data_IF_429445940199
#
_entry.id   IF_429445940199
#
_cell.length_a   1.000
_cell.length_b   1.000
_cell.length_c   1.000
_cell.angle_alpha   90.00
_cell.angle_beta   90.00
_cell.angle_gamma   90.00
#
_symmetry.space_group_name_H-M   'P 1'
#
loop_
_entity.id
_entity.type
_entity.pdbx_description
1 polymer ?
#
# COMPACT_ATOMS: atom_id res chain seq x y z
N UNK A 1 -18.76 14.03 4.18
CA UNK A 1 -18.50 13.50 2.38
C UNK A 1 -16.91 14.33 2.29
N UNK A 2 -16.01 13.81 1.98
CA UNK A 2 -14.56 14.06 1.79
C UNK A 2 -14.49 15.18 1.03
N UNK A 3 -13.69 16.52 1.28
CA UNK A 3 -13.34 17.23 0.78
C UNK A 3 -12.25 17.63 0.31
N UNK A 4 -11.28 18.94 -0.06
CA UNK A 4 -9.87 18.92 -0.51
C UNK A 4 -9.38 18.10 0.62
N UNK A 5 -7.80 17.87 0.59
CA UNK A 5 -7.04 17.14 1.67
C UNK A 5 -6.82 18.64 2.78
N UNK A 6 -6.52 19.54 2.52
CA UNK A 6 -6.73 20.57 3.57
C UNK A 6 -7.68 20.53 4.53
N UNK A 7 -8.80 20.45 3.68
CA UNK A 7 -10.23 20.87 4.78
C UNK A 7 -10.34 19.48 5.40
N UNK A 8 -9.47 18.09 5.07
CA UNK A 8 -10.13 17.08 5.71
C UNK A 8 -9.47 16.74 6.88
N UNK A 9 -10.34 15.98 8.17
CA UNK A 9 -9.32 15.28 8.94
C UNK A 9 -9.73 14.09 8.98
N UNK A 10 -8.07 12.94 9.26
CA UNK A 10 -7.93 11.76 9.15
C UNK A 10 -7.35 11.26 10.47
N UNK A 11 -8.26 10.18 10.68
CA UNK A 11 -7.38 9.29 11.62
C UNK A 11 -6.54 8.48 11.81
N UNK A 12 -5.64 7.58 11.32
CA UNK A 12 -4.97 6.40 11.04
C UNK A 12 -4.60 5.86 12.10
N UNK A 13 -5.66 4.43 12.40
CA UNK A 13 -5.30 3.66 13.55
C UNK A 13 -4.18 2.54 13.46
N UNK A 14 -3.36 3.04 14.23
CA UNK A 14 -1.93 2.11 14.11
C UNK A 14 -0.52 3.16 13.42
N UNK A 15 -0.01 3.34 14.66
CA UNK A 15 1.41 4.02 14.53
C UNK A 15 2.90 3.08 14.09
N UNK A 16 2.61 1.86 13.95
CA UNK A 16 3.64 0.99 12.88
C UNK A 16 3.94 1.78 11.42
N UNK A 17 5.29 0.97 10.97
CA UNK A 17 5.75 1.66 9.31
C UNK A 17 4.37 2.08 8.23
N UNK A 18 3.43 1.25 8.33
CA UNK A 18 2.58 1.90 6.84
C UNK A 18 1.89 2.40 7.73
N UNK A 19 1.39 2.98 9.05
CA UNK A 19 0.30 3.76 9.44
C UNK A 19 0.83 5.00 9.67
N UNK A 20 2.80 5.16 10.02
CA UNK A 20 3.08 6.34 9.89
C UNK A 20 3.57 7.02 8.67
N UNK A 21 4.07 6.15 7.90
CA UNK A 21 3.99 6.67 6.10
C UNK A 21 2.57 7.02 5.70
N UNK A 22 1.41 6.33 5.35
CA UNK A 22 0.58 7.17 5.13
C UNK A 22 -0.43 8.64 5.64
N UNK A 23 0.31 8.29 7.33
CA UNK A 23 -0.39 9.26 7.66
C UNK A 23 0.59 10.78 7.14
N UNK A 24 2.04 10.74 6.80
CA UNK A 24 2.60 11.48 5.79
C UNK A 24 2.38 11.90 4.52
N UNK A 25 1.42 10.76 4.00
CA UNK A 25 0.94 10.75 2.72
C UNK A 25 0.12 11.56 2.40
N UNK A 26 -0.95 11.70 3.68
CA UNK A 26 -1.81 13.14 3.78
C UNK A 26 -1.62 14.01 4.32
N UNK A 27 -0.81 13.84 5.36
CA UNK A 27 -0.25 15.53 5.82
C UNK A 27 0.62 15.89 4.56
N UNK A 28 1.07 15.80 3.96
CA UNK A 28 1.82 16.50 2.79
C UNK A 28 1.12 17.45 1.84
N UNK A 29 -0.43 17.07 1.78
CA UNK A 29 -1.05 17.25 0.97
C UNK A 29 -2.58 18.37 1.99
N UNK A 30 -1.98 18.50 3.09
CA UNK A 30 -2.20 19.54 4.27
C UNK A 30 -3.34 18.66 4.97
N UNK A 31 -3.64 17.60 4.85
CA UNK A 31 -4.74 17.05 6.12
C UNK A 31 -4.78 17.21 6.84
N UNK A 32 -5.14 17.22 8.18
CA UNK A 32 -5.23 17.47 9.47
C UNK A 32 -4.85 15.98 10.25
N UNK A 33 -4.28 14.80 10.06
CA UNK A 33 -3.74 13.57 10.40
C UNK A 33 -3.09 13.27 12.33
N UNK A 34 -4.43 12.51 12.30
CA UNK A 34 -3.53 12.06 13.59
C UNK A 34 -3.69 10.63 13.69
N UNK A 35 -2.53 10.39 14.37
CA UNK A 35 -2.38 8.74 14.45
C UNK A 35 -2.30 8.13 15.76
N UNK A 36 -3.37 7.54 15.69
CA UNK A 36 -3.39 6.54 17.57
C UNK A 36 -2.63 5.56 17.18
N UNK A 37 -1.83 5.31 18.30
CA UNK A 37 -0.57 4.46 19.03
C UNK A 37 -0.64 3.91 20.82
N UNK A 38 -1.07 2.75 20.73
CA UNK A 38 -1.35 2.38 21.87
C UNK A 38 -0.29 2.34 22.76
N UNK A 39 0.60 1.62 21.73
CA UNK A 39 1.90 1.56 22.28
C UNK A 39 2.86 2.94 22.85
N UNK A 40 3.30 3.51 24.00
CA UNK A 40 4.25 4.37 24.72
C UNK A 40 5.00 4.47 23.85
N UNK A 41 6.27 3.65 24.13
CA UNK A 41 7.71 4.04 23.12
C UNK A 41 7.40 3.74 21.79
N UNK A 42 6.57 3.30 20.94
CA UNK A 42 5.82 3.40 19.73
C UNK A 42 5.53 5.01 19.20
N UNK A 43 4.64 5.41 20.14
CA UNK A 43 4.18 7.06 20.13
C UNK A 43 5.77 7.88 20.05
N UNK A 44 6.39 7.59 21.20
CA UNK A 44 7.33 8.54 21.29
C UNK A 44 8.13 8.49 20.54
N UNK A 45 8.62 7.68 19.12
CA UNK A 45 9.29 7.64 18.37
C UNK A 45 8.82 8.75 17.20
N UNK A 46 7.47 8.55 17.03
CA UNK A 46 6.79 9.49 15.68
C UNK A 46 6.81 10.24 15.13
N UNK A 47 7.31 11.52 16.25
CA UNK A 47 7.54 12.72 16.23
C UNK A 47 8.92 12.82 15.37
N UNK A 48 10.34 12.01 15.67
CA UNK A 48 11.04 12.07 14.84
C UNK A 48 11.15 11.71 13.46
N UNK A 49 10.56 10.03 13.50
CA UNK A 49 10.14 9.77 12.25
C UNK A 49 9.50 10.96 11.38
N UNK A 50 8.13 11.56 11.70
CA UNK A 50 7.86 12.24 10.82
C UNK A 50 8.18 13.63 10.23
N UNK A 51 9.57 14.14 11.22
CA UNK A 51 10.26 15.24 11.20
C UNK A 51 11.43 14.52 10.22
N UNK A 52 11.99 13.71 10.15
CA UNK A 52 12.75 12.67 9.29
C UNK A 52 12.04 13.06 7.75
N UNK A 53 10.86 12.38 7.65
CA UNK A 53 10.24 11.53 6.48
C UNK A 53 9.82 12.79 5.59
N UNK A 54 8.92 13.56 6.52
CA UNK A 54 8.59 15.38 6.09
C UNK A 54 9.78 15.99 5.43
N UNK A 55 11.08 16.11 5.77
CA UNK A 55 12.16 16.50 5.31
C UNK A 55 12.77 16.12 4.55
N UNK A 56 12.74 14.33 4.02
CA UNK A 56 13.14 13.56 2.95
C UNK A 56 12.22 14.06 1.62
N UNK A 57 11.07 14.18 2.07
CA UNK A 57 9.87 14.61 1.15
C UNK A 57 9.67 15.77 0.79
N UNK A 58 10.27 16.85 1.08
CA UNK A 58 9.97 18.65 0.68
C UNK A 58 9.14 18.90 1.91
N UNK A 59 8.29 18.51 2.65
CA UNK A 59 7.31 19.13 3.35
C UNK A 59 7.14 19.35 4.86
N UNK A 60 8.22 19.95 5.25
CA UNK A 60 8.73 20.18 6.44
C UNK A 60 7.96 21.78 7.02
N UNK A 61 6.86 22.44 6.37
CA UNK A 61 6.58 23.16 6.38
C UNK A 61 4.84 22.43 6.69
N UNK A 62 4.39 21.15 6.42
CA UNK A 62 3.55 20.78 6.56
C UNK A 62 3.60 19.10 8.00
N UNK A 63 4.56 19.80 8.53
CA UNK A 63 5.09 18.94 10.04
C UNK A 63 4.02 18.78 11.29
N UNK A 64 3.34 20.43 11.16
CA UNK A 64 2.33 20.63 12.06
C UNK A 64 0.84 20.02 11.60
N UNK A 65 0.63 19.29 10.68
CA UNK A 65 -0.69 18.60 10.17
C UNK A 65 -0.52 17.15 11.00
N UNK A 66 0.77 16.80 11.53
CA UNK A 66 0.14 15.58 11.89
C UNK A 66 0.64 15.53 13.17
N UNK A 67 -0.22 15.01 14.25
CA UNK A 67 -0.36 14.31 15.54
C UNK A 67 -0.34 12.88 16.16
N UNK A 68 -0.21 12.74 17.25
CA UNK A 68 -0.56 11.31 18.14
C UNK A 68 -1.40 11.19 19.27
N UNK A 69 -2.11 10.27 18.95
CA UNK A 69 -2.99 10.13 20.59
C UNK A 69 -2.57 8.81 20.91
N UNK A 70 -3.58 8.42 22.19
CA UNK A 70 -3.10 7.23 22.54
C UNK A 70 -3.84 5.92 22.77
N UNK A 71 -5.68 6.75 22.33
CA UNK A 71 -6.69 5.47 22.13
C UNK A 71 -7.97 6.28 21.75
N UNK A 72 -8.91 5.77 21.41
CA UNK A 72 -9.99 5.65 20.40
C UNK A 72 -10.42 7.07 21.50
N UNK A 73 -10.87 7.11 23.08
CA UNK A 73 -11.14 8.08 23.10
C UNK A 73 -10.88 9.36 23.31
N UNK A 74 -9.43 9.27 22.75
CA UNK A 74 -8.82 10.72 22.83
C UNK A 74 -8.61 11.11 21.19
N UNK A 75 -9.60 10.60 20.33
CA UNK A 75 -9.75 10.91 19.07
C UNK A 75 -10.50 11.94 18.84
N UNK A 76 -10.89 13.08 18.13
CA UNK A 76 -11.21 14.63 18.35
C UNK A 76 -12.18 13.82 17.14
N UNK A 77 -13.68 12.83 17.11
CA UNK A 77 -14.46 11.79 16.93
C UNK A 77 -15.16 12.87 15.71
N UNK A 78 -15.58 14.17 16.66
CA UNK A 78 -16.34 15.43 15.83
C UNK A 78 -15.54 15.90 14.38
N UNK A 79 -14.91 15.95 14.44
CA UNK A 79 -13.84 16.82 13.22
C UNK A 79 -13.59 15.47 12.29
N UNK A 80 -13.22 13.95 12.85
CA UNK A 80 -12.40 12.70 11.73
C UNK A 80 -13.70 12.85 10.43
N UNK A 81 -13.02 12.86 9.49
CA UNK A 81 -13.72 12.54 7.91
C UNK A 81 -13.43 11.27 7.50
N UNK A 82 -11.94 10.72 7.63
CA UNK A 82 -11.77 9.62 6.86
C UNK A 82 -11.06 8.72 8.04
N UNK A 83 -11.54 7.63 8.09
CA UNK A 83 -10.48 6.89 9.00
C UNK A 83 -9.91 5.54 8.42
N UNK A 84 -8.72 5.31 8.70
CA UNK A 84 -7.41 4.67 7.99
C UNK A 84 -6.96 3.48 8.58
N UNK A 85 -7.48 2.12 8.78
CA UNK A 85 -6.98 1.16 9.65
C UNK A 85 -5.83 0.58 9.21
N UNK A 86 -4.77 0.27 9.85
CA UNK A 86 -3.40 0.53 9.57
C UNK A 86 -2.73 -0.77 10.88
N UNK A 87 -3.79 -1.47 11.34
CA UNK A 87 -2.86 -2.46 12.36
C UNK A 87 -2.71 -3.70 12.05
N UNK A 88 -2.66 -4.35 13.08
CA UNK A 88 -1.89 -6.03 12.20
C UNK A 88 -2.58 -7.30 11.75
N UNK A 89 -1.95 -7.77 10.98
CA UNK A 89 -3.16 -8.55 9.86
C UNK A 89 -3.69 -9.43 10.92
N UNK A 90 -4.64 -9.48 11.15
CA UNK A 90 -5.88 -10.21 12.56
C UNK A 90 -7.33 -9.77 12.25
N UNK A 91 -8.14 -11.09 11.30
CA UNK A 91 -9.85 -10.71 11.28
C UNK A 91 -10.13 -10.46 12.06
N UNK A 92 -10.05 -11.14 13.61
CA UNK A 92 -10.67 -11.05 14.54
C UNK A 92 -10.78 -9.70 15.24
N UNK A 93 -9.40 -9.28 15.43
CA UNK A 93 -9.06 -7.68 15.41
C UNK A 93 -9.17 -6.71 14.79
N UNK A 94 -9.39 -6.73 13.44
CA UNK A 94 -10.10 -5.72 12.88
C UNK A 94 -11.31 -5.32 12.56
N UNK A 95 -11.99 -6.81 12.81
CA UNK A 95 -13.35 -6.82 12.95
C UNK A 95 -14.09 -6.22 14.71
N UNK A 96 -13.28 -6.79 15.42
CA UNK A 96 -13.13 -5.48 16.66
C UNK A 96 -13.35 -4.15 17.14
N UNK A 97 -12.46 -3.84 15.77
CA UNK A 97 -11.95 -2.07 16.20
C UNK A 97 -13.00 -1.52 14.80
N UNK A 98 -13.67 -2.41 13.72
CA UNK A 98 -14.55 -1.81 13.27
C UNK A 98 -15.60 -1.68 13.87
N UNK A 99 -15.83 -2.55 14.96
CA UNK A 99 -17.53 -2.30 15.34
C UNK A 99 -16.99 -1.26 16.59
N UNK A 100 -16.32 -0.66 16.81
CA UNK A 100 -16.23 0.48 17.97
C UNK A 100 -16.20 1.71 17.03
N UNK A 101 -15.13 1.94 15.72
CA UNK A 101 -14.94 2.70 15.04
C UNK A 101 -16.48 3.23 14.58
N UNK A 102 -17.68 2.32 13.96
CA UNK A 102 -18.53 2.67 13.76
C UNK A 102 -19.61 3.11 14.90
N UNK A 103 -19.39 3.13 15.76
CA UNK A 103 -20.06 3.44 16.81
C UNK A 103 -19.94 5.16 17.03
N UNK A 104 -18.21 5.12 16.74
CA UNK A 104 -17.65 6.13 17.39
C UNK A 104 -17.47 7.55 16.25
N UNK A 105 -17.32 7.22 14.98
CA UNK A 105 -17.50 8.23 13.89
C UNK A 105 -18.77 8.74 13.09
N UNK A 106 -18.68 9.74 12.93
CA UNK A 106 -19.66 10.17 12.43
C UNK A 106 -20.47 9.62 11.43
N UNK A 107 -21.54 10.03 11.00
CA UNK A 107 -22.45 8.98 10.08
C UNK A 107 -22.04 9.18 8.96
N UNK A 108 -21.08 10.12 8.18
CA UNK A 108 -20.81 11.12 6.78
C UNK A 108 -19.07 10.61 7.02
N UNK A 109 -18.70 10.05 7.80
CA UNK A 109 -17.14 9.39 7.93
C UNK A 109 -16.81 8.39 7.37
N UNK A 110 -16.01 8.55 6.60
CA UNK A 110 -15.01 6.55 5.94
C UNK A 110 -14.39 6.47 6.38
N UNK A 111 -14.54 4.85 6.85
CA UNK A 111 -13.99 3.92 7.26
C UNK A 111 -13.71 3.06 6.24
N UNK A 112 -11.76 3.02 6.67
CA UNK A 112 -10.81 1.98 5.64
C UNK A 112 -10.50 1.02 5.92
N UNK A 113 -9.94 0.16 5.48
CA UNK A 113 -8.89 -0.69 6.34
C UNK A 113 -7.51 -1.10 4.74
N UNK A 114 -6.59 -0.90 5.45
CA UNK A 114 -5.31 -0.80 4.68
C UNK A 114 -4.65 -2.45 4.31
N UNK A 115 -5.44 -3.19 4.87
CA UNK A 115 -5.29 -4.67 4.57
C UNK A 115 -4.81 -5.10 3.48
N UNK A 116 -4.02 -6.01 3.42
CA UNK A 116 -3.09 -6.45 2.55
C UNK A 116 -4.16 -7.94 1.80
N UNK A 117 -4.61 -8.50 2.53
CA UNK A 117 -5.14 -10.02 2.57
C UNK A 117 -6.44 -10.54 2.57
N UNK A 118 -6.92 -10.04 3.88
CA UNK A 118 -8.56 -10.04 4.32
C UNK A 118 -9.25 -9.17 3.23
N UNK A 119 -10.08 -9.92 2.56
CA UNK A 119 -11.25 -9.44 1.69
C UNK A 119 -12.13 -8.53 2.57
N UNK A 120 -12.63 -6.79 2.17
CA UNK A 120 -13.17 -6.21 3.16
C UNK A 120 -14.36 -6.55 3.69
N UNK A 121 -15.18 -7.11 2.47
CA UNK A 121 -16.58 -7.69 3.50
C UNK A 121 -16.31 -8.79 4.44
N UNK A 122 -15.10 -9.57 4.81
CA UNK A 122 -14.59 -10.25 5.69
C UNK A 122 -14.63 -9.06 7.17
N UNK A 123 -13.82 -8.12 7.06
CA UNK A 123 -13.33 -7.24 7.91
C UNK A 123 -15.08 -6.24 8.62
N UNK A 124 -15.68 -6.02 7.65
CA UNK A 124 -16.97 -5.45 7.29
C UNK A 124 -17.85 -6.29 7.91
N UNK A 125 -18.12 -7.26 8.18
CA UNK A 125 -18.65 -8.82 8.97
C UNK A 125 -19.65 -7.94 10.30
N UNK A 126 -20.83 -7.64 10.18
CA UNK A 126 -21.31 -7.74 11.37
C UNK A 126 -21.54 -5.80 11.67
N UNK A 127 -21.20 -5.12 11.00
CA UNK A 127 -21.60 -3.50 10.55
C UNK A 127 -22.62 -3.32 9.99
N UNK A 128 -23.15 -2.18 10.30
CA UNK A 128 -24.51 -2.03 10.06
C UNK A 128 -24.29 -0.83 9.18
N UNK A 129 -23.55 -0.15 8.68
CA UNK A 129 -23.40 0.74 7.79
C UNK A 129 -22.11 0.69 7.00
N UNK A 130 -22.04 -0.60 6.24
CA UNK A 130 -21.37 -1.25 5.02
C UNK A 130 -20.81 -0.58 4.28
N UNK A 131 -22.10 0.72 4.07
CA UNK A 131 -21.64 1.40 2.60
C UNK A 131 -20.56 2.91 2.96
N UNK A 132 -20.79 2.66 3.64
CA UNK A 132 -19.04 3.29 4.24
C UNK A 132 -17.79 2.97 4.44
N UNK A 133 -17.77 1.72 4.42
CA UNK A 133 -16.94 0.67 4.44
C UNK A 133 -16.22 0.71 3.31
N UNK A 134 -15.11 0.65 3.49
CA UNK A 134 -14.06 0.54 1.95
C UNK A 134 -12.30 0.14 2.08
N UNK A 135 -12.07 -0.76 1.43
CA UNK A 135 -10.31 -1.05 1.43
C UNK A 135 -9.89 0.61 1.07
N UNK A 136 -8.77 0.41 1.46
CA UNK A 136 -8.10 1.72 0.92
C UNK A 136 -6.23 1.16 1.34
N UNK A 137 -5.86 0.56 0.43
CA UNK A 137 -4.59 -0.47 0.39
C UNK A 137 -3.26 0.39 -0.35
N UNK A 138 -2.21 0.77 0.65
CA UNK A 138 -1.10 1.60 0.18
C UNK A 138 0.00 0.15 0.03
N UNK A 139 1.13 0.25 -0.32
CA UNK A 139 2.43 -0.23 -0.83
C UNK A 139 3.07 0.29 -0.37
N UNK A 140 4.23 -0.15 0.35
CA UNK A 140 5.55 -0.36 0.96
C UNK A 140 6.78 0.01 0.27
N UNK A 141 7.13 1.22 0.57
CA UNK A 141 7.08 2.26 1.28
C UNK A 141 6.00 3.09 0.88
N UNK A 142 4.62 3.88 1.60
CA UNK A 142 3.22 4.38 1.29
C UNK A 142 3.76 5.46 0.72
N UNK A 143 4.95 6.43 1.45
CA UNK A 143 5.12 7.85 1.01
C UNK A 143 5.91 7.75 -0.37
N UNK A 144 6.49 6.80 -0.75
CA UNK A 144 7.54 6.30 -1.85
C UNK A 144 6.73 5.53 -3.26
N UNK A 145 5.46 4.82 -2.97
CA UNK A 145 4.65 3.92 -3.62
C UNK A 145 3.62 4.88 -4.00
N UNK A 146 3.56 5.06 -5.64
CA UNK A 146 2.75 6.25 -5.95
C UNK A 146 0.80 5.65 -5.74
N UNK A 147 0.86 4.16 -6.00
CA UNK A 147 -0.15 3.34 -6.33
C UNK A 147 -0.94 3.59 -4.59
N UNK A 148 -2.56 3.39 -4.84
CA UNK A 148 -3.58 3.46 -3.94
C UNK A 148 -4.50 2.57 -4.58
N UNK A 149 -4.65 1.32 -3.99
CA UNK A 149 -6.19 0.60 -4.50
C UNK A 149 -7.40 1.22 -3.47
N UNK A 150 -8.39 1.35 -3.79
CA UNK A 150 -9.72 1.68 -3.62
C UNK A 150 -10.46 0.49 -3.86
N UNK A 151 -10.77 -0.26 -2.14
CA UNK A 151 -11.38 -1.81 -3.06
C UNK A 151 -12.82 -1.44 -2.29
N UNK A 152 -13.39 -2.10 -3.39
CA UNK A 152 -15.02 -1.87 -3.11
C UNK A 152 -15.53 -3.46 -2.85
N UNK A 153 -16.46 -3.76 -2.01
CA UNK A 153 -16.96 -5.21 -1.56
C UNK A 153 -18.68 -4.88 -2.05
N UNK A 154 -18.98 -5.83 -1.73
CA UNK A 154 -20.46 -5.70 -2.47
C UNK A 154 -21.53 -5.03 -1.24
N UNK A 155 -21.32 -4.81 -0.45
CA UNK A 155 -22.08 -3.88 0.50
C UNK A 155 -21.51 -2.17 0.52
N UNK A 156 -20.17 -1.66 0.07
CA UNK A 156 -20.07 -0.85 -0.20
C UNK A 156 -20.50 0.23 -1.13
N UNK A 157 -20.06 1.47 -0.81
CA UNK A 157 -20.67 2.54 -1.90
C UNK A 157 -19.90 2.96 -3.18
N UNK A 158 -20.61 2.86 -4.63
CA UNK A 158 -19.36 3.39 -5.23
C UNK A 158 -19.29 4.83 -5.07
N UNK A 159 -20.38 5.30 -5.11
CA UNK A 159 -19.79 6.87 -5.29
C UNK A 159 -19.11 7.65 -4.21
N UNK A 160 -18.78 6.64 -2.77
CA UNK A 160 -17.96 6.54 -1.65
C UNK A 160 -16.26 6.53 -2.25
N UNK A 161 -16.49 5.35 -3.19
CA UNK A 161 -14.88 4.94 -3.73
C UNK A 161 -15.09 5.75 -4.90
N UNK A 162 -15.16 6.85 -5.78
CA UNK A 162 -15.67 7.64 -6.49
C UNK A 162 -14.58 8.78 -5.31
N UNK A 163 -15.23 9.19 -4.62
CA UNK A 163 -14.97 10.00 -3.64
C UNK A 163 -13.77 10.08 -2.80
N UNK A 164 -13.35 8.78 -2.26
CA UNK A 164 -12.20 8.10 -1.83
C UNK A 164 -10.81 8.24 -2.92
N UNK A 165 -10.98 8.06 -4.01
CA UNK A 165 -10.48 7.75 -5.28
C UNK A 165 -9.86 9.15 -5.50
N UNK A 166 -10.69 10.30 -5.64
CA UNK A 166 -10.79 11.47 -6.06
C UNK A 166 -10.01 12.40 -4.85
N UNK A 167 -10.16 12.12 -3.74
CA UNK A 167 -9.57 12.51 -2.35
C UNK A 167 -8.21 12.10 -2.46
N UNK A 168 -7.69 10.79 -2.64
CA UNK A 168 -5.87 10.41 -2.87
C UNK A 168 -5.45 10.83 -4.20
N UNK A 169 -5.85 11.30 -5.25
CA UNK A 169 -5.44 12.16 -6.22
C UNK A 169 -4.88 13.19 -5.48
N UNK A 170 -5.72 14.35 -5.26
CA UNK A 170 -5.75 15.02 -4.32
C UNK A 170 -4.71 15.28 -3.44
N UNK A 171 -4.07 13.78 -3.12
CA UNK A 171 -3.20 13.95 -2.06
C UNK A 171 -1.55 13.48 -2.84
N UNK A 172 -1.92 13.44 -4.14
CA UNK A 172 -0.60 13.23 -5.25
C UNK A 172 -0.43 11.28 -5.19
N UNK A 173 -1.77 10.92 -4.61
CA UNK A 173 -1.41 9.55 -5.39
C UNK A 173 -2.20 8.96 -6.51
N UNK A 174 -1.91 7.92 -6.72
CA UNK A 174 -2.81 6.88 -8.45
C UNK A 174 -3.65 6.03 -7.58
N UNK A 175 -4.69 6.43 -7.84
CA UNK A 175 -6.04 5.63 -6.76
C UNK A 175 -6.14 4.61 -7.96
N UNK A 176 -6.44 3.81 -8.17
CA UNK A 176 -6.68 2.22 -9.08
C UNK A 176 -8.52 1.50 -8.34
N UNK A 177 -9.54 1.69 -8.60
CA UNK A 177 -10.84 1.28 -7.88
C UNK A 177 -11.09 -0.22 -8.31
N UNK A 178 -10.79 -1.02 -7.19
CA UNK A 178 -10.91 -2.36 -7.37
C UNK A 178 -12.39 -2.96 -7.20
N UNK A 179 -12.71 -3.69 -8.16
CA UNK A 179 -14.53 -3.62 -7.79
C UNK A 179 -14.71 -4.72 -7.43
N UNK A 180 -14.32 -5.45 -7.08
CA UNK A 180 -14.60 -6.71 -6.11
C UNK A 180 -13.17 -7.15 -5.30
N UNK A 181 -13.58 -7.20 -3.87
CA UNK A 181 -12.82 -7.68 -2.58
C UNK A 181 -12.41 -8.87 -2.71
N UNK A 182 -11.66 -9.56 -4.14
CA UNK A 182 -10.78 -10.46 -3.65
C UNK A 182 -9.27 -10.61 -2.76
N UNK A 183 -9.18 -11.66 -2.65
CA UNK A 183 -7.97 -12.06 -1.99
C UNK A 183 -6.96 -11.46 -2.38
N UNK A 184 -5.89 -10.30 -1.40
CA UNK A 184 -4.94 -9.74 -2.33
C UNK A 184 -5.34 -8.48 -4.18
N UNK A 185 -6.44 -8.38 -3.57
CA UNK A 185 -6.86 -7.48 -4.75
C UNK A 185 -6.51 -7.62 -6.37
N UNK A 186 -5.91 -6.14 -6.39
CA UNK A 186 -5.59 -6.36 -7.49
C UNK A 186 -4.26 -6.55 -7.98
N UNK A 187 -2.87 -5.38 -7.47
CA UNK A 187 -1.39 -5.43 -7.73
C UNK A 187 -0.95 -6.48 -6.92
N UNK A 188 -1.53 -6.94 -5.58
CA UNK A 188 -0.85 -8.60 -5.09
C UNK A 188 -0.77 -9.42 -5.81
N UNK A 189 -2.06 -9.34 -6.48
CA UNK A 189 -1.80 -10.64 -6.91
C UNK A 189 -1.43 -10.82 -8.05
N UNK A 190 -1.46 -9.86 -9.34
CA UNK A 190 0.13 -9.85 -10.56
C UNK A 190 1.04 -9.98 -9.54
N UNK A 191 1.42 -9.54 -8.64
CA UNK A 191 3.05 -9.38 -8.41
C UNK A 191 3.09 -11.11 -7.68
N UNK A 192 2.44 -11.72 -6.93
CA UNK A 192 2.06 -13.12 -6.33
C UNK A 192 1.94 -13.86 -7.85
N UNK A 193 1.27 -13.62 -8.60
CA UNK A 193 1.57 -14.26 -9.94
C UNK A 193 2.75 -14.65 -10.39
N UNK A 194 3.65 -13.26 -10.45
CA UNK A 194 4.77 -13.07 -11.03
C UNK A 194 5.87 -14.18 -9.99
N UNK A 195 5.48 -13.97 -8.81
CA UNK A 195 6.48 -14.60 -7.47
C UNK A 195 6.40 -15.96 -8.05
N UNK A 196 4.88 -16.47 -8.21
CA UNK A 196 4.76 -17.85 -8.28
C UNK A 196 5.12 -18.82 -9.20
N UNK A 197 5.50 -18.39 -10.43
CA UNK A 197 6.51 -18.21 -11.61
C UNK A 197 8.09 -18.42 -11.07
N UNK A 198 8.31 -17.12 -10.86
CA UNK A 198 9.56 -16.82 -10.78
C UNK A 198 10.10 -18.03 -9.22
N UNK A 199 9.50 -18.38 -8.06
CA UNK A 199 9.52 -19.40 -7.54
C UNK A 199 9.74 -20.75 -8.03
N UNK A 200 8.76 -21.60 -8.78
CA UNK A 200 8.73 -22.43 -9.64
C UNK A 200 10.28 -22.91 -10.59
N UNK A 201 10.50 -21.59 -11.33
CA UNK A 201 11.60 -21.43 -11.72
C UNK A 201 12.94 -22.13 -11.22
N UNK A 202 13.18 -21.41 -10.01
CA UNK A 202 14.43 -21.61 -9.26
C UNK A 202 14.10 -23.14 -8.23
N UNK A 203 12.80 -23.70 -7.74
CA UNK A 203 12.81 -25.14 -7.36
C UNK A 203 13.14 -26.24 -8.66
N UNK A 204 13.14 -26.03 -9.54
CA UNK A 204 13.13 -26.80 -10.78
C UNK A 204 14.74 -26.65 -11.30
N UNK A 205 15.40 -25.63 -10.65
CA UNK A 205 17.01 -25.43 -11.00
C UNK A 205 16.85 -24.84 -12.35
N UNK A 206 15.89 -23.90 -13.18
CA UNK A 206 15.94 -23.66 -14.20
C UNK A 206 16.93 -21.93 -14.33
N UNK A 207 16.85 -21.05 -13.29
CA UNK A 207 17.19 -20.17 -12.94
C UNK A 207 17.73 -19.62 -11.63
N UNK A 208 19.08 -19.23 -11.54
CA UNK A 208 19.42 -18.54 -9.82
C UNK A 208 18.33 -17.76 -9.40
N UNK A 209 17.96 -16.88 -7.96
CA UNK A 209 17.11 -15.92 -7.45
C UNK A 209 17.66 -14.53 -8.08
N UNK A 210 19.27 -14.81 -8.47
CA UNK A 210 20.17 -13.57 -8.73
C UNK A 210 19.62 -13.03 -10.43
N UNK A 211 19.48 -14.55 -11.32
CA UNK A 211 18.99 -14.22 -12.83
C UNK A 211 17.82 -13.87 -12.77
N UNK A 212 16.53 -14.43 -11.45
CA UNK A 212 15.47 -13.81 -11.80
C UNK A 212 15.13 -12.78 -11.48
N UNK A 213 16.17 -11.89 -10.64
CA UNK A 213 16.18 -10.71 -10.75
C UNK A 213 16.24 -10.05 -11.63
N UNK A 214 17.76 -9.89 -12.23
CA UNK A 214 18.22 -9.66 -13.45
C UNK A 214 17.24 -9.42 -14.72
N UNK A 215 16.39 -10.65 -14.92
CA UNK A 215 15.53 -11.26 -15.89
C UNK A 215 14.33 -9.63 -15.70
N UNK A 216 13.69 -9.84 -14.54
CA UNK A 216 12.95 -9.02 -13.89
C UNK A 216 13.27 -7.83 -14.26
N UNK A 217 13.97 -7.53 -13.56
CA UNK A 217 14.72 -5.70 -13.52
C UNK A 217 14.86 -5.13 -14.56
N UNK A 218 15.78 -5.76 -15.12
CA UNK A 218 16.55 -5.45 -16.49
C UNK A 218 15.81 -5.76 -18.49
N UNK A 219 14.88 -6.62 -17.92
CA UNK A 219 13.87 -7.07 -18.98
C UNK A 219 12.64 -6.34 -18.88
N UNK A 220 11.48 -7.24 -18.54
CA UNK A 220 10.45 -6.78 -18.93
C UNK A 220 9.99 -5.84 -17.90
N UNK A 221 10.38 -5.77 -16.49
CA UNK A 221 10.07 -4.83 -15.56
C UNK A 221 10.37 -3.41 -15.66
N UNK A 222 11.86 -3.24 -16.25
CA UNK A 222 12.44 -2.24 -17.11
C UNK A 222 11.47 -1.21 -17.83
N UNK A 223 10.40 -2.07 -18.70
CA UNK A 223 9.39 -1.28 -19.37
C UNK A 223 8.34 -1.09 -18.87
N UNK A 224 7.84 -1.64 -17.37
CA UNK A 224 7.20 -0.83 -16.89
C UNK A 224 7.04 0.68 -16.53
N UNK A 225 7.88 1.06 -16.33
CA UNK A 225 8.17 2.60 -16.50
C UNK A 225 7.47 2.99 -17.74
N UNK A 226 7.58 2.49 -18.86
CA UNK A 226 6.92 3.30 -19.74
C UNK A 226 5.50 3.40 -20.27
N UNK A 227 4.95 1.82 -20.30
CA UNK A 227 4.18 1.12 -20.19
C UNK A 227 3.34 0.01 -19.08
N UNK A 228 2.04 -0.08 -18.62
CA UNK A 228 1.88 -1.28 -18.01
C UNK A 228 2.05 -2.68 -18.83
N UNK A 229 1.18 -3.60 -18.31
CA UNK A 229 1.35 -5.23 -19.26
C UNK A 229 0.39 -5.27 -19.93
N UNK A 230 -0.85 -4.05 -20.20
CA UNK A 230 -1.79 -4.75 -21.41
C UNK A 230 -1.43 -3.48 -22.02
N UNK A 231 -0.76 -2.04 -22.05
CA UNK A 231 -0.83 -0.89 -23.12
C UNK A 231 0.40 -1.94 -23.68
N UNK A 232 1.51 -2.49 -23.30
CA UNK A 232 2.58 -3.61 -24.02
C UNK A 232 1.93 -4.54 -24.87
N UNK A 233 0.76 -4.83 -24.82
CA UNK A 233 0.46 -5.66 -26.04
C UNK A 233 0.03 -4.63 -27.26
N UNK A 234 -0.73 -3.83 -27.10
CA UNK A 234 -1.18 -2.84 -27.98
C UNK A 234 0.41 -2.58 -29.00
N UNK A 235 0.95 -2.38 -27.90
CA UNK A 235 2.58 -2.31 -29.04
C UNK A 235 3.19 -2.80 -29.60
N UNK A 236 3.02 -3.97 -29.55
CA UNK A 236 3.37 -5.47 -29.67
C UNK A 236 2.26 -6.24 -30.67
N UNK A 237 0.71 -5.47 -30.91
CA UNK A 237 0.24 -6.75 -31.58
C UNK A 237 -0.58 -7.72 -30.81
N UNK A 238 -1.46 -7.89 -30.49
CA UNK A 238 -2.56 -8.87 -29.44
C UNK A 238 -2.31 -10.35 -29.91
N UNK A 239 -2.68 -10.66 -31.38
CA UNK A 239 -2.32 -11.65 -32.17
C UNK A 239 -1.10 -12.20 -31.91
N UNK A 240 -0.11 -11.58 -31.88
CA UNK A 240 1.15 -11.97 -31.12
C UNK A 240 1.23 -12.70 -29.86
N UNK A 241 0.48 -11.60 -29.19
CA UNK A 241 0.84 -12.19 -27.63
C UNK A 241 -0.16 -13.15 -27.41
N UNK A 242 -1.59 -13.12 -28.43
CA UNK A 242 -2.46 -14.50 -27.98
C UNK A 242 -1.44 -16.01 -28.49
N UNK A 243 -0.64 -15.90 -29.42
CA UNK A 243 -0.41 -17.07 -30.16
C UNK A 243 1.24 -17.56 -29.38
N UNK A 244 1.91 -16.24 -28.77
CA UNK A 244 2.53 -16.48 -27.83
C UNK A 244 2.23 -17.65 -26.18
N UNK A 245 0.97 -17.01 -26.08
CA UNK A 245 0.25 -17.24 -24.62
C UNK A 245 -0.25 -18.54 -24.61
N UNK A 246 -0.71 -18.85 -26.09
CA UNK A 246 -1.24 -20.34 -26.23
C UNK A 246 -0.34 -21.21 -26.41
N UNK A 247 1.11 -21.25 -26.42
CA UNK A 247 2.40 -21.82 -26.19
C UNK A 247 3.06 -22.09 -24.85
N UNK A 248 2.60 -20.72 -24.40
CA UNK A 248 3.68 -20.51 -22.90
C UNK A 248 2.57 -20.94 -21.74
N UNK A 249 1.28 -20.53 -21.91
CA UNK A 249 0.76 -20.87 -20.32
C UNK A 249 0.63 -22.47 -19.83
N UNK A 250 0.26 -23.22 -21.13
CA UNK A 250 0.39 -24.43 -20.42
C UNK A 250 1.43 -24.96 -19.67
N UNK A 251 2.45 -24.33 -19.46
CA UNK A 251 3.92 -24.65 -18.82
C UNK A 251 4.39 -23.93 -18.00
N UNK A 252 3.36 -22.77 -17.68
CA UNK A 252 3.57 -21.73 -16.05
C UNK A 252 2.84 -22.79 -15.08
N UNK A 253 3.45 -22.27 -13.82
CA UNK A 253 3.08 -22.62 -12.41
C UNK A 253 1.37 -22.71 -12.28
N UNK A 254 1.07 -23.61 -11.91
CA UNK A 254 -0.47 -23.45 -11.76
C UNK A 254 -0.42 -23.64 -10.27
N UNK A 255 0.88 -23.73 -9.10
CA UNK A 255 1.08 -24.20 -7.67
C UNK A 255 0.03 -23.73 -7.06
N UNK A 256 -0.82 -24.32 -6.42
CA UNK A 256 -1.86 -23.29 -5.38
C UNK A 256 -1.09 -23.53 -3.48
N UNK A 257 0.58 -24.18 -3.39
CA UNK A 257 1.11 -23.88 -2.44
C UNK A 257 2.14 -22.88 -2.88
N UNK A 258 2.57 -22.54 -1.46
CA UNK A 258 4.23 -21.59 -1.67
C UNK A 258 5.16 -22.44 -1.98
N UNK A 259 6.25 -22.00 -3.09
CA UNK A 259 7.37 -23.01 -3.82
C UNK A 259 7.96 -23.45 -2.08
N UNK A 260 8.78 -24.93 -2.88
CA UNK A 260 9.62 -25.52 -2.00
C UNK A 260 10.57 -24.53 -1.28
N UNK A 261 11.79 -24.07 -2.12
CA UNK A 261 12.47 -22.83 -1.66
C UNK A 261 11.87 -22.05 -0.59
N UNK A 262 10.61 -21.34 -0.90
CA UNK A 262 10.50 -20.64 0.50
C UNK A 262 10.13 -21.39 1.91
N UNK A 263 9.47 -22.68 1.58
CA UNK A 263 9.52 -23.51 3.07
C UNK A 263 10.26 -23.60 3.35
N UNK A 264 11.12 -24.45 2.66
CA UNK A 264 12.66 -24.80 3.33
C UNK A 264 13.78 -23.40 3.86
N UNK A 265 13.68 -22.31 3.42
CA UNK A 265 14.19 -20.89 4.02
C UNK A 265 13.14 -20.49 5.22
N UNK A 266 11.76 -20.81 5.62
CA UNK A 266 11.34 -20.59 6.38
C UNK A 266 11.43 -20.93 7.44
N UNK A 267 11.34 -22.80 7.40
CA UNK A 267 11.98 -23.43 8.58
C UNK A 267 13.01 -23.56 9.11
N UNK A 268 14.50 -22.82 8.16
CA UNK A 268 15.79 -22.59 8.33
C UNK A 268 16.16 -21.73 9.11
N UNK A 269 14.68 -20.81 9.78
CA UNK A 269 15.24 -19.76 10.25
C UNK A 269 15.68 -18.44 9.22
N UNK A 270 15.63 -18.97 7.47
CA UNK A 270 16.49 -17.92 7.24
C UNK A 270 15.58 -16.90 6.05
N UNK A 271 14.95 -16.11 6.77
CA UNK A 271 13.55 -15.18 6.62
C UNK A 271 14.25 -13.70 6.48
N UNK A 272 15.50 -13.41 5.70
CA UNK A 272 16.15 -12.42 4.92
C UNK A 272 16.65 -11.30 5.58
N UNK A 273 16.48 -10.24 5.31
CA UNK A 273 17.57 -9.02 6.04
C UNK A 273 17.49 -8.93 7.37
N UNK A 274 16.05 -9.54 8.20
CA UNK A 274 15.96 -9.58 9.64
C UNK A 274 17.15 -10.69 10.27
N UNK A 275 16.88 -11.42 9.60
CA UNK A 275 18.10 -12.92 10.54
C UNK A 275 19.41 -13.25 9.27
N UNK A 276 20.04 -11.84 9.06
CA UNK A 276 21.23 -11.85 8.41
C UNK A 276 21.66 -12.74 6.89
N UNK A 277 20.56 -13.51 6.70
CA UNK A 277 20.14 -14.49 5.41
C UNK A 277 18.60 -15.01 5.25
N UNK A 278 18.50 -14.75 3.85
CA UNK A 278 17.11 -15.21 2.76
C UNK A 278 17.69 -15.71 1.77
N UNK A 279 17.04 -15.49 0.57
CA UNK A 279 17.48 -15.66 -0.98
C UNK A 279 18.90 -15.10 -0.66
N UNK A 280 19.70 -13.97 -0.19
CA UNK A 280 20.46 -13.78 -0.27
C UNK A 280 21.39 -13.64 1.20
N UNK A 281 22.81 -12.90 1.12
CA UNK A 281 23.11 -13.10 3.21
C UNK A 281 23.30 -10.96 3.38
N UNK A 282 23.06 -10.79 4.69
CA UNK A 282 23.27 -9.97 4.80
C UNK A 282 24.15 -9.24 6.33
N UNK A 283 24.71 -8.30 5.99
CA UNK A 283 25.03 -7.90 6.79
C UNK A 283 24.64 -6.57 7.61
N UNK A 284 24.38 -5.87 8.80
CA UNK A 284 23.91 -4.49 9.08
C UNK A 284 24.18 -3.72 8.31
N UNK A 285 24.97 -3.81 8.03
CA UNK A 285 25.60 -2.43 6.99
C UNK A 285 25.20 -2.96 5.35
N UNK A 286 25.41 -4.01 4.96
CA UNK A 286 24.70 -4.17 3.28
C UNK A 286 23.03 -4.06 3.47
N UNK A 287 23.09 -4.29 4.40
CA UNK A 287 20.92 -4.28 4.58
C UNK A 287 20.52 -2.87 4.38
N UNK A 288 21.50 -1.89 5.39
CA UNK A 288 21.14 -0.74 5.29
C UNK A 288 21.53 0.25 4.00
N UNK A 289 22.37 -0.35 3.30
CA UNK A 289 23.28 0.07 2.04
C UNK A 289 21.77 -0.54 1.10
N UNK A 290 21.60 -1.34 0.69
CA UNK A 290 20.20 -2.06 -0.23
C UNK A 290 19.16 -1.32 0.21
N UNK A 291 18.49 -0.93 1.38
CA UNK A 291 17.29 -0.27 1.85
C UNK A 291 17.58 1.34 1.88
N UNK A 292 19.00 1.77 1.74
CA UNK A 292 18.95 3.13 0.93
C UNK A 292 18.79 3.32 -0.72
N UNK A 293 19.68 2.32 -1.33
CA UNK A 293 19.64 2.10 -2.38
C UNK A 293 18.15 1.78 -3.10
N UNK A 294 17.17 1.21 -2.79
CA UNK A 294 16.03 1.07 -2.62
C UNK A 294 15.00 2.45 -2.89
N UNK A 295 15.27 2.97 -1.85
CA UNK A 295 14.33 4.04 -1.74
C UNK A 295 14.68 5.86 -2.77
N UNK A 296 16.21 5.61 -2.55
CA UNK A 296 17.19 6.22 -3.55
C UNK A 296 16.35 5.85 -5.10
N UNK A 297 16.38 4.84 -6.02
CA UNK A 297 15.87 4.71 -7.21
C UNK A 297 14.10 4.72 -7.43
N UNK A 298 13.34 4.54 -6.09
CA UNK A 298 12.24 4.69 -5.95
C UNK A 298 11.95 6.14 -6.31
N UNK A 299 12.64 7.25 -5.05
CA UNK A 299 12.44 8.25 -5.24
C UNK A 299 12.95 9.10 -7.09
N UNK A 300 14.25 8.40 -7.85
CA UNK A 300 14.34 8.59 -8.60
C UNK A 300 13.37 8.61 -10.15
N UNK A 301 12.41 6.72 -10.07
CA UNK A 301 11.31 6.61 -10.49
C UNK A 301 10.26 7.95 -10.50
N UNK A 302 10.25 8.22 -9.70
CA UNK A 302 8.94 9.32 -8.81
C UNK A 302 9.29 10.91 -9.71
N UNK A 303 10.58 11.14 -9.73
CA UNK A 303 11.37 12.45 -10.52
C UNK A 303 11.20 12.02 -12.07
N UNK A 304 11.50 11.06 -12.53
CA UNK A 304 11.13 10.42 -13.64
C UNK A 304 9.75 10.15 -14.50
N UNK A 305 8.62 9.58 -13.85
CA UNK A 305 7.24 9.94 -13.63
C UNK A 305 6.73 11.06 -13.27
N UNK A 306 7.16 12.43 -12.79
CA UNK A 306 6.50 12.87 -12.05
C UNK A 306 5.32 14.09 -12.90
N UNK A 307 5.54 14.28 -14.25
CA UNK A 307 4.15 14.56 -15.27
C UNK A 307 3.02 13.73 -15.18
N UNK A 308 3.46 12.46 -14.90
CA UNK A 308 2.64 11.50 -15.56
C UNK A 308 1.32 11.32 -13.60
N UNK A 309 1.95 11.51 -12.87
CA UNK A 309 1.63 11.58 -11.27
C UNK A 309 0.70 12.51 -10.90
N UNK A 310 -0.64 12.67 -10.02
CA UNK A 310 -0.95 13.63 -9.75
C UNK A 310 -0.34 14.66 -9.22
N UNK A 311 -0.50 16.05 -8.72
CA UNK A 311 -0.21 17.08 -8.24
C UNK A 311 -0.79 17.22 -7.28
N UNK A 312 -0.52 17.00 -5.83
CA UNK A 312 -1.03 17.58 -4.58
C UNK A 312 -1.70 18.92 -4.77
N UNK A 313 -3.32 18.95 -4.21
CA UNK A 313 -4.09 20.01 -4.38
C UNK A 313 -3.13 21.46 -3.55
N UNK A 314 -3.26 21.93 -4.00
CA UNK A 314 -2.38 23.58 -3.25
C UNK A 314 -3.75 24.22 -3.31
N UNK A 315 -4.44 24.50 -2.17
CA UNK A 315 -5.36 25.51 -1.72
C UNK A 315 -4.60 26.93 -1.73
N UNK A 316 -3.56 27.04 -1.44
CA UNK A 316 -2.90 28.40 -1.65
C UNK A 316 -2.23 29.01 -3.46
N UNK A 317 -2.69 28.25 -4.07
CA UNK A 317 -3.38 29.19 -5.46
C UNK A 317 -4.39 29.86 -5.61
N UNK A 318 -4.60 30.49 -4.70
CA UNK A 318 -5.78 31.72 -4.68
C UNK A 318 -5.81 32.69 -4.06
N UNK A 319 -4.43 32.89 -2.97
CA UNK A 319 -4.03 34.05 -2.52
C UNK A 319 -3.21 35.27 -3.07
#
# INVERSE_FOLDING_TARGET
>A
MLETPSRTAALVVGGGTMGADVAMVLARAGCKTIVLESSAPRRELLPDYFARGMSDLGYTNRLGRLSACESLDDAPWSEVDLVIECIPERLDIKQSLFAELEKRARSDALLTSNSSSFPISAIAAGLVTTGRMLGLHFFMPAHLVPLVEVILHAGGSAAHADTLAAFMRGCGMVPVIVKKDLPGFLANRLQHALAREAFSMIDEGIATPEDVDKAVRFGFGFRFLAAGPVLQRDHAGVEVHTAAAATMYPSLSAATLPARVLREKVAAGKIGMKTGEGFFRWTQQSAAAERKRYDDLLRAGLKLLAAELPRIADDDAGK
#
